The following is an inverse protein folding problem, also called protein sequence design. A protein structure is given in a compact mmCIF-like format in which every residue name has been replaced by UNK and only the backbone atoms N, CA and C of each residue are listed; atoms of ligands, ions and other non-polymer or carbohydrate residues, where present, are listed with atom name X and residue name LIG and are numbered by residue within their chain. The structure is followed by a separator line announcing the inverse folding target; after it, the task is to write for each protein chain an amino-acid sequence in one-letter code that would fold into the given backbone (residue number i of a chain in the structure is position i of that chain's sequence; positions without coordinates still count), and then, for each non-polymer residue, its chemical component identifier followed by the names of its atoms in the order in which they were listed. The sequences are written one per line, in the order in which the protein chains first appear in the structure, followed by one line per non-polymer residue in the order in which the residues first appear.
data_IF_187792673475
#
_entry.id   IF_187792673475
#
_cell.length_a   1.000
_cell.length_b   1.000
_cell.length_c   1.000
_cell.angle_alpha   90.00
_cell.angle_beta   90.00
_cell.angle_gamma   90.00
#
_symmetry.space_group_name_H-M   'P 1'
#
loop_
_entity.id
_entity.type
_entity.pdbx_description
1 polymer ?
#
# COMPACT_ATOMS: atom_id res chain seq x y z
N UNK A 1 -16.93 -1.92 24.95
CA UNK A 1 -15.86 -2.11 26.03
C UNK A 1 -15.39 -3.52 25.94
N UNK A 2 -15.76 -4.30 25.37
CA UNK A 2 -15.27 -5.84 25.21
C UNK A 2 -13.30 -5.60 24.89
N UNK A 3 -13.34 -5.22 23.87
CA UNK A 3 -12.17 -5.01 23.65
C UNK A 3 -10.46 -3.98 24.38
N UNK A 4 -11.54 -3.67 25.18
CA UNK A 4 -10.74 -2.29 25.79
C UNK A 4 -9.71 -2.91 26.35
N UNK A 5 -9.34 -4.19 27.14
CA UNK A 5 -8.29 -4.65 27.63
C UNK A 5 -8.17 -5.50 27.39
N UNK A 6 -8.30 -5.71 26.19
CA UNK A 6 -7.15 -6.86 25.19
C UNK A 6 -5.89 -6.53 24.58
N UNK A 7 -5.03 -7.67 24.54
CA UNK A 7 -3.70 -7.38 24.30
C UNK A 7 -4.00 -7.14 22.27
N UNK A 8 -3.33 -6.45 21.70
CA UNK A 8 -3.66 -6.67 20.05
C UNK A 8 -5.02 -6.24 19.89
N UNK A 9 -5.57 -5.77 20.60
CA UNK A 9 -7.46 -5.25 20.16
C UNK A 9 -7.46 -5.00 18.88
N UNK A 10 -6.43 -4.16 18.28
CA UNK A 10 -6.45 -3.50 16.77
C UNK A 10 -6.89 -4.79 16.11
N UNK A 11 -6.06 -5.99 16.43
CA UNK A 11 -5.56 -7.17 15.42
C UNK A 11 -6.94 -7.95 15.02
N UNK A 12 -7.61 -7.22 16.40
CA UNK A 12 -8.85 -8.43 16.15
C UNK A 12 -10.49 -7.57 16.30
N UNK A 13 -10.07 -6.57 16.22
CA UNK A 13 -11.53 -5.42 16.87
C UNK A 13 -12.53 -4.96 15.31
N UNK A 14 -11.46 -4.81 14.40
CA UNK A 14 -12.19 -4.48 12.80
C UNK A 14 -12.67 -5.74 12.25
N UNK A 15 -11.78 -6.46 12.20
CA UNK A 15 -12.35 -7.57 11.29
C UNK A 15 -13.57 -8.74 12.33
N UNK A 16 -13.73 -8.37 13.71
CA UNK A 16 -14.66 -8.84 14.40
C UNK A 16 -15.98 -8.05 13.78
N UNK A 17 -15.76 -6.86 13.67
CA UNK A 17 -17.25 -5.82 13.45
C UNK A 17 -17.44 -5.90 11.91
N UNK A 18 -16.31 -5.85 11.10
CA UNK A 18 -16.92 -5.79 9.56
C UNK A 18 -17.65 -7.34 9.22
N UNK A 19 -17.13 -8.61 10.11
CA UNK A 19 -17.81 -9.76 9.60
C UNK A 19 -19.07 -10.00 10.23
N UNK A 20 -19.15 -9.73 11.35
CA UNK A 20 -20.92 -9.12 11.98
C UNK A 20 -21.63 -8.59 11.62
N UNK A 21 -21.27 -7.21 11.04
CA UNK A 21 -22.21 -6.42 10.23
C UNK A 21 -22.87 -6.83 8.95
N UNK A 22 -24.04 -6.54 8.57
CA UNK A 22 -24.88 -7.10 7.99
C UNK A 22 -24.29 -6.20 6.51
N UNK A 23 -24.32 -5.27 6.45
CA UNK A 23 -23.85 -4.31 5.70
C UNK A 23 -22.31 -4.59 5.16
N UNK A 24 -21.49 -4.92 6.01
CA UNK A 24 -20.08 -4.79 5.43
C UNK A 24 -19.56 -6.76 5.10
N UNK A 25 -19.99 -7.51 5.19
CA UNK A 25 -19.49 -8.59 5.35
C UNK A 25 -19.40 -9.29 4.19
N UNK A 26 -20.29 -8.76 3.14
CA UNK A 26 -20.76 -9.00 1.89
C UNK A 26 -19.39 -8.21 1.06
N UNK A 27 -19.02 -7.45 1.18
CA UNK A 27 -17.98 -6.20 0.88
C UNK A 27 -16.25 -6.52 1.48
N UNK A 28 -16.24 -7.07 2.39
CA UNK A 28 -14.72 -7.64 2.90
C UNK A 28 -13.61 -7.65 1.71
N UNK A 29 -12.56 -7.51 1.73
CA UNK A 29 -11.64 -7.99 1.13
C UNK A 29 -10.72 -8.38 2.04
N UNK A 30 -10.18 -9.87 2.28
CA UNK A 30 -9.37 -10.08 3.23
C UNK A 30 -7.95 -9.57 2.81
N UNK A 31 -7.16 -8.61 2.89
CA UNK A 31 -5.65 -8.24 2.17
C UNK A 31 -6.32 -6.38 2.44
N UNK A 32 -4.99 -5.95 3.27
CA UNK A 32 -4.40 -5.06 3.67
C UNK A 32 -3.72 -4.05 3.23
N UNK A 33 -3.22 -4.36 1.75
CA UNK A 33 -2.24 -3.96 0.43
C UNK A 33 -1.43 -3.30 1.24
N UNK A 34 -0.42 -3.93 2.30
CA UNK A 34 0.79 -3.77 2.70
C UNK A 34 1.55 -4.41 2.84
N UNK A 35 2.63 -4.76 2.28
CA UNK A 35 3.75 -5.71 2.46
C UNK A 35 4.74 -5.25 3.48
N UNK A 36 5.15 -6.56 4.16
CA UNK A 36 5.76 -6.41 5.35
C UNK A 36 6.89 -7.84 5.88
N UNK A 37 8.02 -7.88 5.66
CA UNK A 37 8.84 -8.80 5.33
C UNK A 37 8.89 -9.47 7.26
N UNK A 38 8.61 -10.77 7.71
CA UNK A 38 8.42 -11.40 8.63
C UNK A 38 10.27 -11.59 9.13
N UNK A 39 9.84 -11.72 10.56
CA UNK A 39 11.31 -12.61 10.93
C UNK A 39 10.83 -14.35 11.69
N UNK A 40 12.34 -15.08 12.11
CA UNK A 40 11.86 -16.44 12.33
C UNK A 40 10.70 -16.61 13.37
N UNK A 41 10.27 -15.36 14.09
CA UNK A 41 8.73 -15.57 15.36
C UNK A 41 7.16 -14.78 14.36
N UNK A 42 7.83 -14.89 13.16
CA UNK A 42 6.27 -14.38 12.23
C UNK A 42 5.89 -13.15 12.97
N UNK A 43 7.04 -12.16 13.53
CA UNK A 43 6.72 -10.46 13.83
C UNK A 43 6.98 -10.02 12.71
N UNK A 44 6.40 -8.81 12.01
CA UNK A 44 7.19 -7.99 11.17
C UNK A 44 8.52 -7.32 11.97
N UNK A 45 9.51 -7.36 10.87
CA UNK A 45 10.56 -6.53 11.11
C UNK A 45 10.99 -5.67 10.13
N UNK A 46 11.61 -4.89 10.51
CA UNK A 46 12.57 -3.70 9.60
C UNK A 46 12.80 -4.01 8.20
N UNK A 47 11.89 -3.68 6.82
CA UNK A 47 12.47 -3.69 5.55
C UNK A 47 13.94 -2.98 5.52
N UNK A 48 14.67 -3.67 4.22
CA UNK A 48 15.59 -3.47 4.30
C UNK A 48 15.87 -3.51 2.89
N UNK A 49 17.26 -3.29 2.40
CA UNK A 49 17.61 -3.22 0.97
C UNK A 49 17.52 -4.50 -0.06
N UNK A 50 17.62 -5.79 0.44
CA UNK A 50 17.13 -7.04 0.47
C UNK A 50 15.73 -7.28 -0.28
N UNK A 51 14.78 -6.22 0.38
CA UNK A 51 13.49 -6.65 0.70
C UNK A 51 12.66 -5.89 -0.86
N UNK A 52 13.34 -4.87 -1.14
CA UNK A 52 12.88 -3.59 -2.42
C UNK A 52 12.48 -4.83 -3.64
N UNK A 53 13.25 -5.84 -4.14
CA UNK A 53 13.04 -6.39 -5.35
C UNK A 53 11.46 -6.77 -5.30
N UNK A 54 10.91 -7.62 -3.82
CA UNK A 54 9.80 -8.10 -3.42
C UNK A 54 8.93 -7.03 -3.50
N UNK A 55 9.13 -5.99 -2.52
CA UNK A 55 8.45 -4.61 -2.41
C UNK A 55 7.80 -4.40 -3.99
N UNK A 56 8.38 -3.68 -4.46
CA UNK A 56 8.56 -3.13 -5.88
C UNK A 56 7.44 -4.43 -6.76
N UNK A 57 7.85 -5.26 -6.78
CA UNK A 57 6.84 -6.63 -7.95
C UNK A 57 5.92 -6.75 -6.98
N UNK A 58 5.51 -6.40 -5.64
CA UNK A 58 3.80 -7.02 -4.84
C UNK A 58 3.53 -5.21 -5.11
N UNK A 59 2.06 -5.64 -5.47
CA UNK A 59 1.31 -4.84 -6.36
C UNK A 59 0.61 -3.93 -4.42
N UNK A 60 1.61 -4.19 -3.33
CA UNK A 60 1.20 -3.35 -2.48
C UNK A 60 0.89 -2.12 -2.95
N UNK A 61 -0.44 -1.43 -1.59
CA UNK A 61 0.18 0.34 -1.84
C UNK A 61 1.21 0.93 -0.52
N UNK A 62 1.45 0.05 0.16
CA UNK A 62 1.83 0.24 1.49
C UNK A 62 3.22 -0.77 2.15
N UNK A 63 4.24 -0.35 2.71
CA UNK A 63 5.28 -1.15 2.96
C UNK A 63 5.36 -0.82 4.53
N UNK A 64 5.67 -1.34 5.42
CA UNK A 64 6.17 -1.11 6.90
C UNK A 64 6.83 -1.97 7.52
N UNK A 65 7.11 -2.19 8.81
CA UNK A 65 7.77 -1.37 9.19
C UNK A 65 9.62 -0.82 8.39
N UNK A 66 10.08 0.34 8.18
CA UNK A 66 10.75 0.89 8.31
C UNK A 66 11.96 1.39 9.53
N UNK A 67 12.79 1.41 9.55
CA UNK A 67 14.07 2.15 10.05
C UNK A 67 13.77 3.82 10.09
N UNK A 68 13.85 4.60 11.00
CA UNK A 68 13.88 6.08 11.20
C UNK A 68 15.51 6.40 10.39
N UNK A 69 14.92 7.08 9.31
CA UNK A 69 16.16 7.73 8.43
C UNK A 69 16.87 6.50 7.79
N UNK A 70 15.97 5.30 7.64
CA UNK A 70 16.73 4.25 6.92
C UNK A 70 17.38 4.46 5.57
N UNK A 71 18.02 4.59 4.66
CA UNK A 71 18.70 4.88 2.87
C UNK A 71 17.74 4.43 2.34
N UNK A 72 16.82 2.90 2.58
CA UNK A 72 16.62 2.45 1.77
C UNK A 72 14.95 3.46 1.33
N UNK A 73 14.74 4.05 2.07
CA UNK A 73 13.46 5.34 1.52
C UNK A 73 13.86 6.08 0.92
N UNK A 74 15.01 6.35 0.64
CA UNK A 74 15.59 7.26 -0.70
C UNK A 74 15.43 6.48 -2.23
N UNK A 75 15.70 4.87 -1.89
CA UNK A 75 15.47 4.37 -2.93
C UNK A 75 14.17 4.29 -3.38
N UNK A 76 13.46 4.05 -2.63
CA UNK A 76 11.94 3.94 -2.40
C UNK A 76 11.37 5.24 -3.52
N UNK A 77 12.07 6.61 -2.64
CA UNK A 77 11.85 8.15 -3.51
C UNK A 77 12.19 7.78 -4.69
N UNK A 78 13.02 7.70 -5.23
CA UNK A 78 13.93 7.62 -6.54
C UNK A 78 12.86 6.65 -7.45
N UNK A 79 12.73 5.10 -7.12
CA UNK A 79 12.46 3.90 -7.95
C UNK A 79 10.66 4.49 -8.09
N UNK A 80 10.22 4.90 -6.74
CA UNK A 80 8.45 4.35 -6.82
C UNK A 80 8.29 5.89 -7.56
N UNK A 81 8.63 7.07 -6.40
CA UNK A 81 8.39 8.71 -6.95
C UNK A 81 8.95 9.06 -7.55
N UNK A 82 9.51 8.54 -8.34
CA UNK A 82 11.37 9.45 -9.58
C UNK A 82 11.46 10.50 -9.02
N UNK A 83 11.74 10.65 -7.97
CA UNK A 83 11.77 12.33 -7.74
C UNK A 83 13.11 12.35 -6.71
N UNK A 84 13.81 13.39 -6.69
CA UNK A 84 15.39 14.01 -6.48
C UNK A 84 14.72 14.45 -4.99
N UNK A 85 16.31 14.05 -4.55
CA UNK A 85 15.95 14.54 -2.89
C UNK A 85 15.90 16.13 -2.23
N UNK A 86 14.62 16.49 -1.82
CA UNK A 86 14.16 17.54 -1.67
C UNK A 86 13.52 18.40 -2.51
N UNK A 87 12.96 17.57 -3.91
CA UNK A 87 11.92 17.73 -4.93
C UNK A 87 10.74 17.54 -4.38
N UNK A 88 9.75 18.04 -4.80
CA UNK A 88 8.00 16.83 -4.66
C UNK A 88 8.21 16.00 -5.60
N UNK A 89 7.22 15.19 -4.96
CA UNK A 89 7.26 14.18 -6.42
C UNK A 89 6.63 14.77 -7.65
N UNK A 90 6.76 14.34 -9.08
CA UNK A 90 6.32 14.82 -10.03
C UNK A 90 4.85 13.83 -10.37
N UNK A 91 3.93 14.44 -10.41
CA UNK A 91 2.68 14.31 -10.91
C UNK A 91 1.07 15.03 -11.87
N UNK A 92 0.33 14.45 -11.83
CA UNK A 92 -0.49 15.38 -13.45
C UNK A 92 -0.03 16.38 -13.31
N UNK A 93 0.28 17.56 -12.33
CA UNK A 93 -0.04 19.02 -12.36
C UNK A 93 1.58 19.48 -12.96
N UNK A 94 2.50 18.54 -13.61
CA UNK A 94 4.15 18.89 -13.84
C UNK A 94 3.55 18.79 -15.72
N UNK A 95 3.68 19.95 -15.49
CA UNK A 95 3.49 20.17 -17.29
C UNK A 95 5.00 20.91 -18.58
N UNK A 96 5.94 20.62 -17.46
CA UNK A 96 7.31 21.17 -18.25
C UNK A 96 7.91 20.26 -19.49
N UNK A 97 7.98 20.28 -20.48
CA UNK A 97 8.27 20.07 -21.59
C UNK A 97 9.97 19.46 -21.52
N UNK A 98 10.36 19.60 -21.09
CA UNK A 98 12.09 19.17 -20.75
C UNK A 98 12.18 17.33 -20.52
N UNK A 99 12.79 16.54 -21.02
CA UNK A 99 13.00 15.77 -20.98
C UNK A 99 13.70 15.22 -19.89
N UNK A 100 14.84 16.22 -18.88
CA UNK A 100 15.33 16.13 -17.42
C UNK A 100 14.56 16.69 -16.38
N UNK A 101 13.29 17.71 -16.58
CA UNK A 101 12.03 17.92 -15.53
C UNK A 101 11.16 18.65 -15.88
N UNK A 102 10.40 17.20 -16.03
CA UNK A 102 8.94 17.68 -16.57
C UNK A 102 8.10 18.88 -15.55
N UNK A 103 8.72 19.20 -13.99
CA UNK A 103 7.99 19.72 -13.41
C UNK A 103 8.67 21.43 -13.20
N UNK A 104 9.57 22.14 -14.25
CA UNK A 104 9.53 22.82 -14.26
C UNK A 104 8.59 23.99 -14.56
N UNK A 105 7.15 23.56 -15.22
CA UNK A 105 6.33 24.59 -15.32
C UNK A 105 4.93 23.60 -14.40
N UNK A 106 4.73 24.49 -13.16
CA UNK A 106 3.33 23.75 -12.70
C UNK A 106 1.62 23.88 -13.14
N UNK A 107 1.05 23.68 -13.44
CA UNK A 107 -0.18 22.87 -13.54
C UNK A 107 -1.20 22.84 -12.23
N UNK A 108 -2.34 22.29 -12.54
CA UNK A 108 -3.19 22.33 -11.49
C UNK A 108 -2.63 20.94 -10.89
N UNK A 109 -2.59 21.02 -9.39
CA UNK A 109 -2.63 19.67 -8.28
C UNK A 109 -3.54 18.92 -8.44
N UNK A 110 -4.79 18.93 -8.68
CA UNK A 110 -5.63 18.30 -8.69
C UNK A 110 -5.99 17.60 -9.51
N UNK A 111 -5.14 17.37 -10.97
CA UNK A 111 -5.11 16.64 -11.57
C UNK A 111 -4.30 15.36 -11.46
N UNK A 112 -5.09 14.43 -11.09
CA UNK A 112 -4.58 13.20 -11.17
C UNK A 112 -4.31 12.13 -12.34
N UNK A 113 -2.92 12.10 -12.17
CA UNK A 113 -2.75 10.91 -13.88
C UNK A 113 -1.82 9.69 -13.12
N UNK A 114 -2.71 8.53 -13.70
CA UNK A 114 -2.06 7.16 -13.24
C UNK A 114 -0.56 7.48 -14.09
N UNK A 115 0.53 6.75 -12.80
CA UNK A 115 1.59 6.31 -13.24
C UNK A 115 1.84 5.06 -12.83
N UNK A 116 2.97 4.32 -13.26
CA UNK A 116 3.41 2.64 -13.24
C UNK A 116 3.11 2.33 -12.03
N UNK A 117 2.94 2.90 -10.79
CA UNK A 117 2.61 2.46 -9.81
C UNK A 117 1.15 2.07 -9.48
N UNK A 118 0.04 3.27 -9.82
CA UNK A 118 -0.96 3.17 -9.89
C UNK A 118 -2.08 1.93 -10.80
N UNK A 119 -1.23 1.75 -12.06
CA UNK A 119 -0.96 0.37 -12.93
C UNK A 119 -1.23 -0.91 -12.38
N UNK A 120 -0.26 -0.98 -11.38
CA UNK A 120 0.15 -2.54 -10.65
C UNK A 120 -0.87 -2.02 -9.58
N UNK A 121 -0.82 -1.12 -8.70
CA UNK A 121 -2.07 -1.09 -7.66
C UNK A 121 -3.42 -1.59 -7.85
N UNK A 122 -3.76 -0.94 -9.77
CA UNK A 122 -5.26 -1.57 -10.47
C UNK A 122 -4.61 -3.21 -10.52
N UNK A 123 -4.18 -3.67 -11.05
CA UNK A 123 -4.02 -5.33 -11.41
C UNK A 123 -3.99 -5.77 -10.22
N UNK A 124 -3.28 -5.51 -9.40
CA UNK A 124 -3.77 -6.15 -7.36
C UNK A 124 -4.90 -6.24 -7.50
N UNK A 125 -5.99 -4.88 -7.33
CA UNK A 125 -7.37 -4.74 -6.54
C UNK A 125 -8.00 -5.67 -8.03
N UNK A 126 -7.93 -5.67 -9.21
CA UNK A 126 -8.98 -6.54 -10.04
C UNK A 126 -8.44 -8.05 -9.66
N UNK A 127 -7.25 -8.56 -9.46
CA UNK A 127 -6.92 -9.70 -9.19
C UNK A 127 -7.50 -10.03 -7.69
N UNK A 128 -7.66 -9.32 -6.71
CA UNK A 128 -8.32 -9.57 -5.61
C UNK A 128 -9.96 -9.79 -5.61
N UNK A 129 -10.42 -8.67 -6.47
CA UNK A 129 -11.90 -8.77 -6.69
C UNK A 129 -12.35 -9.88 -7.57
N UNK A 130 -11.58 -10.35 -7.88
CA UNK A 130 -11.75 -12.03 -9.33
C UNK A 130 -12.86 -12.64 -8.36
N UNK A 131 -13.84 -13.39 -9.45
CA UNK A 131 -14.51 -13.50 -8.12
C UNK A 131 -14.60 -15.36 -7.85
N UNK A 132 -13.07 -15.84 -7.94
CA UNK A 132 -12.65 -17.49 -7.15
C UNK A 132 -11.93 -16.93 -5.92
N UNK A 133 -11.29 -15.61 -5.56
CA UNK A 133 -10.41 -15.33 -4.66
C UNK A 133 -11.40 -14.47 -3.81
N UNK A 134 -12.49 -13.70 -4.53
CA UNK A 134 -13.55 -12.77 -3.78
C UNK A 134 -14.16 -13.96 -3.01
N UNK A 135 -15.06 -14.44 -3.52
CA UNK A 135 -16.06 -15.32 -2.70
C UNK A 135 -15.53 -16.11 -1.33
N UNK A 136 -14.27 -16.93 -1.91
CA UNK A 136 -13.16 -17.70 -0.68
C UNK A 136 -12.39 -17.16 0.46
N UNK A 137 -12.24 -15.78 0.24
CA UNK A 137 -11.60 -14.91 1.38
C UNK A 137 -12.84 -13.94 2.16
N UNK A 138 -14.53 -14.10 1.90
CA UNK A 138 -15.55 -13.62 2.37
C UNK A 138 -15.56 -14.06 3.91
N UNK A 139 -16.25 -13.16 4.89
CA UNK A 139 -16.53 -13.87 6.17
C UNK A 139 -17.35 -14.93 6.42
N UNK A 140 -16.72 -15.90 6.91
CA UNK A 140 -17.74 -17.56 7.56
C UNK A 140 -19.03 -16.95 8.09
N UNK A 141 -20.30 -17.20 7.74
CA UNK A 141 -21.54 -17.46 8.73
C UNK A 141 -21.55 -18.65 9.30
N UNK A 142 -21.18 -18.79 11.02
CA UNK A 142 -21.94 -20.52 11.23
C UNK A 142 -23.35 -19.94 11.72
#
# INVERSE_FOLDING_TARGET
MYLSNSPSAQSVYFPTLICNSKQFRKTIINHNLQHSALDDRQEPRPLNSSDLDDLFNTGAAFASPFLPDDPVLDIIDQKVLGRDPGKPTPGGWCLGESEDDICTEWGDAEVLRPGPGAKKLERSMVQLLADGLYKTHQCMVE
#
